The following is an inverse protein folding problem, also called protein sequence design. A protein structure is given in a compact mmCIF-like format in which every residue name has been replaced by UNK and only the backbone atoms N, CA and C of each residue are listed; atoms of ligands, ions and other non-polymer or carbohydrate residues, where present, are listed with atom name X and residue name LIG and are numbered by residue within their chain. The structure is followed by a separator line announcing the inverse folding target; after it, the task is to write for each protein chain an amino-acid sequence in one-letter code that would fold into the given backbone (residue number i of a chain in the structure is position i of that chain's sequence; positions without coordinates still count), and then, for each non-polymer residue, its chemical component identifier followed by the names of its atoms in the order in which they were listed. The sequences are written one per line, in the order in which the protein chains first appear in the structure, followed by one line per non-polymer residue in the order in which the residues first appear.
data_IF_440455612585
#
_entry.id   IF_440455612585
#
_cell.length_a   1.000
_cell.length_b   1.000
_cell.length_c   1.000
_cell.angle_alpha   90.00
_cell.angle_beta   90.00
_cell.angle_gamma   90.00
#
_symmetry.space_group_name_H-M   'P 1'
#
loop_
_entity.id
_entity.type
_entity.pdbx_description
1 polymer ?
#
# COMPACT_ATOMS: atom_id res chain seq x y z
N UNK A 1 -2.12 1.68 -6.23
CA UNK A 1 -2.97 1.04 -5.85
C UNK A 1 -1.96 1.73 -4.49
N UNK A 2 -3.18 2.28 -3.26
CA UNK A 2 -2.18 2.49 -1.74
C UNK A 2 -3.47 1.78 -1.18
N UNK A 3 -2.15 0.86 -0.26
CA UNK A 3 -2.42 0.12 1.39
C UNK A 3 -2.49 1.53 2.30
N UNK A 4 -3.59 1.30 2.88
CA UNK A 4 -3.63 1.85 4.70
C UNK A 4 -3.58 0.76 5.64
N UNK A 5 -2.58 1.55 6.56
CA UNK A 5 -2.74 0.59 7.75
C UNK A 5 -3.10 1.53 8.76
N UNK A 6 -3.79 1.66 9.35
CA UNK A 6 -4.64 2.57 10.79
C UNK A 6 -3.71 2.43 12.10
N UNK A 7 -4.01 3.28 12.69
CA UNK A 7 -3.16 2.59 13.90
C UNK A 7 -4.64 2.64 14.70
N UNK A 8 -4.31 1.60 15.53
CA UNK A 8 -5.22 0.59 16.11
C UNK A 8 -6.35 1.77 17.36
N UNK A 9 -5.51 2.71 18.13
CA UNK A 9 -6.49 3.95 18.20
C UNK A 9 -6.99 4.88 17.71
N UNK A 10 -7.09 5.10 16.23
CA UNK A 10 -7.68 5.68 15.89
C UNK A 10 -8.57 4.82 14.72
N UNK A 11 -8.60 3.17 14.81
CA UNK A 11 -9.44 2.22 13.74
C UNK A 11 -10.90 2.74 14.70
N UNK A 12 -11.63 2.42 14.16
CA UNK A 12 -13.38 2.71 14.43
C UNK A 12 -13.25 0.94 14.86
N UNK A 13 -14.36 1.03 16.10
CA UNK A 13 -14.63 -0.49 16.66
C UNK A 13 -15.46 -1.58 15.88
N UNK A 14 -16.07 -0.59 14.69
CA UNK A 14 -16.89 -1.49 13.60
C UNK A 14 -15.64 -2.03 12.61
N UNK A 15 -14.36 -1.46 12.47
CA UNK A 15 -13.30 -1.78 11.32
C UNK A 15 -13.18 -3.79 11.09
N UNK A 16 -13.68 -4.16 10.32
CA UNK A 16 -12.94 -5.49 10.18
C UNK A 16 -11.79 -5.57 9.86
N UNK A 17 -10.94 -4.57 9.72
CA UNK A 17 -9.57 -4.25 8.82
C UNK A 17 -8.55 -3.90 9.60
N UNK A 18 -8.95 -3.71 11.40
CA UNK A 18 -8.04 -3.66 12.55
C UNK A 18 -6.49 -4.80 12.52
N UNK A 19 -5.63 -4.70 11.83
CA UNK A 19 -4.23 -5.47 11.88
C UNK A 19 -3.26 -4.73 12.72
N UNK A 20 -2.82 -4.83 14.10
CA UNK A 20 -2.16 -4.12 15.06
C UNK A 20 -0.93 -4.51 14.61
N UNK A 21 -0.67 -5.91 14.50
CA UNK A 21 0.53 -6.84 14.30
C UNK A 21 1.09 -5.77 13.06
N UNK A 22 0.58 -5.78 12.29
CA UNK A 22 1.10 -5.64 10.48
C UNK A 22 1.18 -4.07 10.60
N UNK A 23 0.86 -3.27 11.14
CA UNK A 23 0.71 -1.62 11.92
C UNK A 23 2.18 -1.57 11.69
N UNK A 24 2.32 -2.42 13.20
CA UNK A 24 3.60 -2.26 14.22
C UNK A 24 5.03 -2.67 13.27
N UNK A 25 4.84 -3.84 12.68
CA UNK A 25 5.58 -4.02 12.16
C UNK A 25 5.94 -3.27 10.97
N UNK A 26 5.14 -2.75 10.09
CA UNK A 26 5.73 -1.59 9.48
C UNK A 26 6.00 -0.63 9.94
N UNK A 27 5.22 0.20 10.63
CA UNK A 27 5.77 1.05 11.33
C UNK A 27 7.46 1.14 12.12
N UNK A 28 8.15 -0.16 12.58
CA UNK A 28 9.33 -0.16 12.41
C UNK A 28 9.81 -0.92 11.20
N UNK A 29 9.58 -1.17 10.33
CA UNK A 29 10.64 -1.31 9.06
C UNK A 29 11.00 -0.09 8.34
N UNK A 30 9.80 0.87 8.41
CA UNK A 30 9.59 2.32 7.67
C UNK A 30 10.12 3.53 9.22
N UNK A 31 10.58 3.03 10.44
CA UNK A 31 11.20 4.15 11.24
C UNK A 31 9.79 5.41 11.03
N UNK A 32 8.42 5.26 11.11
CA UNK A 32 7.59 5.79 11.09
C UNK A 32 7.20 6.48 12.74
N UNK A 33 7.85 7.98 12.59
CA UNK A 33 7.76 8.83 13.67
C UNK A 33 7.13 9.96 14.00
N UNK A 34 5.83 9.47 12.96
CA UNK A 34 4.95 10.74 12.90
C UNK A 34 3.23 10.31 11.96
N UNK A 35 2.65 10.39 12.25
CA UNK A 35 1.67 10.37 11.38
C UNK A 35 0.34 11.35 11.15
N UNK A 36 -0.34 11.73 9.89
CA UNK A 36 -0.29 10.77 8.70
C UNK A 36 0.88 10.47 8.25
N UNK A 37 1.18 9.19 7.46
CA UNK A 37 2.89 8.35 7.08
C UNK A 37 2.51 8.08 5.53
N UNK A 38 2.82 8.53 5.27
CA UNK A 38 3.39 7.74 3.49
C UNK A 38 4.39 7.59 3.08
N UNK A 39 4.38 5.96 2.39
CA UNK A 39 5.90 5.24 2.17
C UNK A 39 5.72 5.19 0.75
N UNK A 40 6.17 5.67 -0.12
CA UNK A 40 6.56 5.32 -1.73
C UNK A 40 7.61 4.40 -2.73
N UNK A 41 7.17 3.30 -2.58
CA UNK A 41 8.12 2.48 -3.60
C UNK A 41 9.05 1.40 -1.98
N UNK A 42 8.81 1.91 -0.75
CA UNK A 42 9.41 1.55 0.21
C UNK A 42 10.46 2.24 -0.11
N UNK A 43 10.97 3.37 -0.43
CA UNK A 43 11.84 4.25 -0.12
C UNK A 43 11.84 5.77 -0.06
N UNK A 44 10.66 6.50 -0.27
CA UNK A 44 9.84 7.98 -0.03
C UNK A 44 9.18 8.28 0.71
N UNK A 45 9.81 8.63 1.91
CA UNK A 45 8.80 8.74 3.20
C UNK A 45 8.36 10.41 2.88
N UNK A 46 6.88 10.61 3.54
CA UNK A 46 6.15 11.72 3.63
C UNK A 46 5.62 11.85 4.94
N UNK A 47 6.09 12.51 6.00
CA UNK A 47 5.09 12.61 7.40
C UNK A 47 4.38 13.99 7.52
N UNK A 48 3.07 13.60 8.10
CA UNK A 48 2.41 14.54 7.84
C UNK A 48 0.93 15.06 6.74
N UNK A 49 -0.19 15.68 6.90
CA UNK A 49 -1.05 15.91 5.90
C UNK A 49 -1.50 17.76 5.85
N UNK A 50 -2.59 17.77 5.27
CA UNK A 50 -2.22 19.21 4.83
C UNK A 50 -3.09 19.86 5.95
N UNK A 51 -2.99 20.83 6.45
CA UNK A 51 -3.20 21.90 7.27
C UNK A 51 -4.70 22.19 7.39
N UNK A 52 -5.66 22.43 8.11
CA UNK A 52 -6.80 22.79 7.73
C UNK A 52 -7.89 21.83 6.66
N UNK A 53 -7.59 20.90 6.79
CA UNK A 53 -7.93 19.74 5.02
C UNK A 53 -8.13 20.59 4.29
N UNK A 54 -6.91 21.57 3.73
CA UNK A 54 -6.49 22.26 2.30
C UNK A 54 -5.62 20.99 1.51
N UNK A 55 -6.33 20.23 1.34
CA UNK A 55 -5.61 18.88 0.67
C UNK A 55 -4.97 18.93 -0.60
N UNK A 56 -5.42 20.19 -1.55
CA UNK A 56 -5.14 20.39 -2.79
C UNK A 56 -3.89 20.63 -2.94
N UNK A 57 -3.05 21.06 -2.13
CA UNK A 57 -1.76 21.55 -2.65
C UNK A 57 -0.74 20.13 -2.53
N UNK A 58 -1.43 19.19 -1.55
CA UNK A 58 -0.90 17.87 -1.13
C UNK A 58 -1.00 16.86 -2.30
N UNK A 59 -2.09 17.04 -3.05
CA UNK A 59 -2.23 16.36 -3.93
C UNK A 59 -1.14 16.64 -5.38
N UNK A 60 -1.26 18.02 -5.64
CA UNK A 60 -0.14 18.27 -6.18
C UNK A 60 1.30 18.10 -5.69
N UNK A 61 1.88 17.95 -4.75
CA UNK A 61 2.85 17.50 -4.46
C UNK A 61 3.19 15.72 -4.56
N UNK A 62 2.10 15.09 -4.03
CA UNK A 62 2.10 14.09 -4.32
C UNK A 62 1.90 13.02 -5.17
N UNK A 63 0.95 14.20 -6.60
CA UNK A 63 1.16 13.74 -7.81
C UNK A 63 2.37 13.96 -9.10
N UNK A 64 3.14 15.17 -8.24
CA UNK A 64 4.64 14.97 -9.18
C UNK A 64 5.20 13.95 -8.13
N UNK A 65 5.08 13.44 -7.61
CA UNK A 65 6.11 12.39 -7.07
C UNK A 65 5.53 10.87 -7.66
N UNK A 66 4.64 10.96 -7.93
CA UNK A 66 3.91 9.45 -8.66
C UNK A 66 4.25 9.63 -10.09
N UNK A 67 4.20 10.48 -10.68
CA UNK A 67 4.74 10.66 -12.08
C UNK A 67 6.41 10.33 -12.27
N UNK A 68 7.36 10.47 -11.09
CA UNK A 68 8.56 10.72 -10.89
C UNK A 68 8.82 8.92 -10.70
N UNK A 69 7.85 8.04 -10.41
CA UNK A 69 7.91 7.00 -10.01
C UNK A 69 7.70 6.21 -10.78
N UNK A 70 6.20 6.63 -11.60
CA UNK A 70 5.28 5.58 -12.88
C UNK A 70 6.47 5.14 -13.88
N UNK A 71 7.49 5.97 -14.27
CA UNK A 71 8.22 6.00 -15.23
C UNK A 71 9.49 5.45 -14.86
N UNK A 72 9.45 4.74 -13.54
CA UNK A 72 10.88 3.62 -13.46
C UNK A 72 9.78 2.07 -13.61
N UNK A 73 11.46 1.16 -14.21
CA UNK A 73 10.76 0.10 -14.66
C UNK A 73 10.78 -0.50 -13.07
N UNK A 74 10.10 -1.52 -12.79
CA UNK A 74 10.08 -2.50 -12.19
C UNK A 74 9.94 -4.04 -12.95
N UNK A 75 11.22 -4.71 -12.21
CA UNK A 75 11.46 -6.14 -12.94
C UNK A 75 10.35 -7.48 -12.30
N UNK A 76 9.01 -7.14 -11.88
CA UNK A 76 8.01 -7.36 -11.01
C UNK A 76 6.93 -7.33 -12.22
N UNK A 77 6.05 -8.31 -12.81
CA UNK A 77 4.89 -8.43 -13.31
C UNK A 77 3.82 -9.00 -12.39
N UNK A 78 3.09 -8.39 -12.17
CA UNK A 78 2.13 -8.91 -11.61
C UNK A 78 0.61 -9.03 -12.35
N UNK A 79 0.16 -10.32 -12.50
CA UNK A 79 -1.44 -10.68 -13.15
C UNK A 79 -2.11 -11.19 -12.47
N UNK A 80 -3.44 -10.84 -12.57
CA UNK A 80 -4.61 -11.33 -11.81
C UNK A 80 -5.40 -11.89 -12.60
N UNK A 81 -6.13 -13.14 -12.44
CA UNK A 81 -6.86 -13.89 -13.43
C UNK A 81 -7.90 -14.16 -11.82
N UNK A 82 -9.37 -13.88 -12.44
CA UNK A 82 -10.29 -14.79 -11.59
C UNK A 82 -11.57 -14.84 -12.39
N UNK A 83 -12.42 -15.46 -11.17
CA UNK A 83 -13.98 -16.06 -12.25
C UNK A 83 -14.89 -15.80 -11.01
N UNK A 84 -16.26 -15.16 -11.19
CA UNK A 84 -17.06 -15.01 -10.22
C UNK A 84 -17.84 -16.49 -10.58
N UNK A 85 -18.43 -17.37 -9.59
CA UNK A 85 -18.65 -18.37 -9.42
C UNK A 85 -19.92 -18.34 -8.27
N UNK A 86 -21.26 -18.07 -8.84
CA UNK A 86 -22.32 -18.06 -8.04
C UNK A 86 -22.33 -16.45 -7.18
N UNK A 87 -21.89 -16.39 -6.20
CA UNK A 87 -21.55 -14.91 -5.03
C UNK A 87 -20.10 -15.08 -4.45
N UNK A 88 -19.19 -16.16 -5.09
CA UNK A 88 -17.95 -15.89 -4.57
C UNK A 88 -17.00 -15.99 -6.12
N UNK A 89 -15.71 -14.75 -5.87
CA UNK A 89 -14.99 -14.42 -6.54
C UNK A 89 -13.96 -15.51 -6.43
N UNK A 90 -13.41 -16.30 -7.36
CA UNK A 90 -12.09 -16.88 -6.84
C UNK A 90 -11.33 -15.82 -7.99
N UNK A 91 -9.92 -15.71 -7.21
CA UNK A 91 -8.89 -15.04 -8.49
C UNK A 91 -7.57 -16.37 -8.23
N UNK A 92 -6.83 -15.99 -8.89
CA UNK A 92 -5.35 -16.36 -9.10
C UNK A 92 -4.71 -15.31 -8.83
N UNK A 93 -3.18 -15.23 -8.34
CA UNK A 93 -2.22 -13.84 -8.16
C UNK A 93 -1.07 -14.93 -8.90
N UNK A 94 -0.94 -14.26 -9.98
CA UNK A 94 1.00 -14.49 -10.85
C UNK A 94 1.56 -13.47 -10.62
N UNK A 95 2.71 -13.49 -9.67
CA UNK A 95 3.84 -12.86 -9.92
C UNK A 95 5.15 -13.68 -10.30
N UNK A 96 5.82 -12.68 -11.37
CA UNK A 96 6.46 -12.94 -12.57
C UNK A 96 7.58 -11.98 -12.31
N UNK A 97 8.88 -12.34 -12.12
CA UNK A 97 10.03 -11.53 -12.47
C UNK A 97 11.26 -12.04 -13.41
N UNK A 98 11.92 -10.49 -13.87
CA UNK A 98 12.60 -10.79 -15.24
C UNK A 98 13.57 -11.79 -14.98
N UNK A 99 14.36 -12.79 -15.58
CA UNK A 99 14.85 -13.87 -15.82
C UNK A 99 16.58 -13.43 -14.94
N UNK A 100 16.92 -12.23 -15.59
CA UNK A 100 18.47 -11.67 -14.59
C UNK A 100 18.19 -11.15 -13.24
N UNK A 101 17.47 -11.76 -12.49
CA UNK A 101 17.03 -10.64 -11.58
C UNK A 101 17.14 -12.44 -10.15
N UNK A 102 17.16 -12.10 -8.50
CA UNK A 102 17.20 -13.07 -7.92
C UNK A 102 16.32 -13.09 -6.75
N UNK A 103 15.89 -13.48 -6.45
CA UNK A 103 14.37 -13.83 -5.55
C UNK A 103 15.14 -13.98 -4.14
N UNK A 104 16.53 -14.03 -3.97
CA UNK A 104 17.30 -14.01 -2.43
C UNK A 104 16.80 -13.19 -1.50
N UNK A 105 16.65 -13.76 -0.42
CA UNK A 105 16.77 -13.04 0.32
C UNK A 105 15.17 -11.65 0.07
N UNK A 106 14.41 -12.18 -0.57
CA UNK A 106 12.58 -11.62 -0.76
C UNK A 106 11.48 -12.34 -0.13
N UNK A 107 10.87 -11.29 0.18
CA UNK A 107 9.46 -11.42 0.94
C UNK A 107 8.08 -10.85 -0.04
N UNK A 108 7.68 -12.43 -0.21
CA UNK A 108 6.13 -11.76 -1.12
C UNK A 108 5.04 -11.32 0.05
N UNK A 109 4.53 -10.47 -0.34
CA UNK A 109 3.09 -10.06 1.17
C UNK A 109 2.24 -9.39 -0.12
N UNK A 110 0.92 -10.60 -0.07
CA UNK A 110 -0.42 -10.03 -0.74
C UNK A 110 -1.28 -9.29 0.12
N UNK A 111 -1.65 -8.38 0.34
CA UNK A 111 -3.02 -7.43 0.67
C UNK A 111 -3.95 -7.65 0.19
N UNK A 112 -5.37 -7.48 0.39
CA UNK A 112 -6.72 -6.75 -0.01
C UNK A 112 -6.99 -5.79 0.39
N UNK A 113 -7.07 -4.87 -0.74
CA UNK A 113 -7.53 -3.53 -0.06
C UNK A 113 -9.53 -3.58 -0.63
N UNK A 114 -9.72 -2.40 0.29
CA UNK A 114 -10.88 -2.25 0.01
C UNK A 114 -11.18 -0.71 -0.07
N UNK A 115 -11.81 -0.56 -1.70
CA UNK A 115 -11.95 0.74 -1.75
C UNK A 115 -12.85 1.61 -1.13
N UNK A 116 -13.72 1.38 -0.21
CA UNK A 116 -14.74 2.37 0.46
C UNK A 116 -14.97 1.17 1.71
N UNK A 117 -14.49 1.56 2.73
CA UNK A 117 -15.28 1.50 4.20
C UNK A 117 -16.76 2.07 4.87
N UNK A 118 -17.79 1.22 4.73
CA UNK A 118 -18.86 2.00 5.09
C UNK A 118 -19.29 1.83 6.71
#
# INVERSE_FOLDING_TARGET
MTIEWHSPNYTSSSSDFDLPEVYSARGELYDVGGIPHGQWNGVLSFVGGASNCVWEYMYIDRHGTYEDLIVQETPYTIELEGELVDSEYNYNVILSMDDDMSSDNMLLELFVAEDSIW
#
